data_IF_007190167078
#
_entry.id   IF_007190167078
#
_cell.length_a   1.000
_cell.length_b   1.000
_cell.length_c   1.000
_cell.angle_alpha   90.00
_cell.angle_beta   90.00
_cell.angle_gamma   90.00
#
_symmetry.space_group_name_H-M   'P 1'
#
loop_
_entity.id
_entity.type
_entity.pdbx_description
1 polymer ?
#
# COMPACT_ATOMS: atom_id res chain seq x y z
N UNK A 1 -12.17 -1.99 -2.87
CA UNK A 1 -11.33 -0.38 -2.37
C UNK A 1 -10.97 -0.46 -0.88
N UNK A 2 -9.77 0.09 -0.96
CA UNK A 2 -9.32 0.14 0.67
C UNK A 2 -9.40 1.09 1.12
N UNK A 3 -10.42 1.25 2.22
CA UNK A 3 -11.30 2.07 3.13
C UNK A 3 -10.12 2.47 4.38
N UNK A 4 -9.35 1.74 4.95
CA UNK A 4 -8.43 1.61 6.31
C UNK A 4 -6.89 1.26 5.60
N UNK A 5 -5.91 1.88 5.69
CA UNK A 5 -4.58 2.06 5.66
C UNK A 5 -3.99 1.83 7.16
N UNK A 6 -3.29 1.25 7.92
CA UNK A 6 -2.67 1.17 9.23
C UNK A 6 -1.50 0.42 9.26
N UNK A 7 -0.36 1.21 9.91
CA UNK A 7 0.95 0.91 9.64
C UNK A 7 1.09 -0.11 10.62
N UNK A 8 1.65 -1.09 10.64
CA UNK A 8 2.16 -2.54 11.66
C UNK A 8 3.27 -2.40 12.52
N UNK A 9 3.11 -2.40 13.45
CA UNK A 9 4.22 -2.31 14.80
C UNK A 9 4.94 -3.78 15.17
N UNK A 10 5.31 -4.22 14.17
CA UNK A 10 6.02 -6.12 14.72
C UNK A 10 7.55 -5.77 13.63
N UNK A 11 8.09 -6.61 14.40
CA UNK A 11 9.24 -7.24 13.54
C UNK A 11 9.11 -8.56 12.82
N UNK A 12 9.60 -8.95 11.66
CA UNK A 12 9.31 -10.53 11.72
C UNK A 12 8.00 -11.13 11.07
N UNK A 13 7.08 -9.75 10.41
CA UNK A 13 5.71 -10.04 9.57
C UNK A 13 5.88 -9.98 8.62
N UNK A 14 6.88 -10.07 7.63
CA UNK A 14 7.03 -9.81 6.38
C UNK A 14 6.88 -11.25 5.85
N UNK A 15 7.04 -12.64 6.23
CA UNK A 15 6.69 -13.48 5.56
C UNK A 15 4.92 -14.03 5.83
N UNK A 16 4.04 -13.48 7.09
CA UNK A 16 2.99 -13.65 7.54
C UNK A 16 2.38 -12.86 6.19
N UNK A 17 2.64 -11.71 6.47
CA UNK A 17 1.97 -10.64 5.73
C UNK A 17 1.95 -10.80 4.33
N UNK A 18 3.02 -11.32 3.84
CA UNK A 18 3.37 -11.71 2.44
C UNK A 18 2.30 -12.97 2.08
N UNK A 19 2.13 -14.09 2.78
CA UNK A 19 1.14 -15.25 2.66
C UNK A 19 -0.16 -14.60 2.69
N UNK A 20 -0.18 -13.83 3.93
CA UNK A 20 -1.92 -13.48 3.88
C UNK A 20 -2.46 -12.66 2.51
N UNK A 21 -1.36 -11.87 2.26
CA UNK A 21 -1.84 -11.07 0.99
C UNK A 21 -1.89 -11.70 -0.61
N UNK A 22 -1.30 -13.00 -0.52
CA UNK A 22 -1.61 -14.15 -1.35
C UNK A 22 -2.48 -14.70 -1.43
N UNK A 23 -3.54 -14.91 -0.13
CA UNK A 23 -4.66 -15.37 0.29
C UNK A 23 -5.66 -13.98 -0.33
N UNK A 24 -5.23 -13.24 -0.74
CA UNK A 24 -6.20 -12.11 -0.80
C UNK A 24 -7.09 -11.29 0.18
N UNK A 25 -6.45 -11.48 1.47
CA UNK A 25 -6.96 -11.62 3.02
C UNK A 25 -6.60 -9.74 2.90
N UNK A 26 -5.11 -9.31 2.47
CA UNK A 26 -5.37 -8.37 2.94
C UNK A 26 -4.17 -7.86 1.86
N UNK A 27 -4.42 -6.50 1.57
CA UNK A 27 -3.10 -5.21 1.02
C UNK A 27 -2.02 -5.08 1.64
N UNK A 28 -0.96 -5.14 1.14
CA UNK A 28 0.50 -4.81 2.32
C UNK A 28 1.08 -4.01 1.10
N UNK A 29 1.23 -2.84 1.95
CA UNK A 29 2.17 -1.35 1.13
C UNK A 29 3.57 -1.60 1.77
N UNK A 30 5.11 -1.70 1.29
CA UNK A 30 5.94 -1.11 1.65
C UNK A 30 6.53 0.24 1.49
N UNK A 31 6.62 1.36 2.33
CA UNK A 31 6.78 2.35 1.62
C UNK A 31 8.39 2.58 1.51
N UNK A 32 8.71 3.02 0.48
CA UNK A 32 10.64 2.96 0.33
C UNK A 32 11.43 3.97 0.71
N UNK A 33 10.49 4.96 2.20
CA UNK A 33 11.13 5.80 2.70
C UNK A 33 12.02 4.84 4.41
N UNK A 34 11.33 3.44 4.08
CA UNK A 34 11.74 2.75 5.45
C UNK A 34 10.50 2.99 6.28
N UNK A 35 9.77 3.41 6.64
CA UNK A 35 8.84 3.03 7.29
C UNK A 35 8.11 1.63 7.45
N UNK A 36 7.53 1.69 8.54
CA UNK A 36 6.91 0.32 8.86
C UNK A 36 5.35 0.45 7.62
N UNK A 37 5.67 -0.97 7.38
CA UNK A 37 4.56 -1.64 6.29
C UNK A 37 2.88 -1.45 6.62
N UNK A 38 2.67 -1.00 5.57
CA UNK A 38 1.32 -0.80 5.65
C UNK A 38 0.50 -2.02 5.58
N UNK A 39 -0.73 -1.90 5.95
CA UNK A 39 -2.03 -3.10 5.82
C UNK A 39 -3.02 -2.09 5.12
N UNK A 40 -3.61 -2.54 4.20
CA UNK A 40 -5.14 -1.50 3.47
C UNK A 40 -5.85 -2.88 3.30
N UNK A 41 -7.19 -2.79 4.00
CA UNK A 41 -8.13 -3.48 4.58
C UNK A 41 -9.52 -2.58 4.26
N UNK A 42 -10.89 -3.44 4.23
CA UNK A 42 -12.04 -2.78 3.54
C UNK A 42 -12.79 -2.07 5.07
N UNK A 43 -12.55 -2.45 6.26
CA UNK A 43 -12.98 -1.82 7.20
C UNK A 43 -12.11 -2.12 8.28
N UNK A 44 -12.08 -1.35 9.18
CA UNK A 44 -11.20 -1.10 10.53
C UNK A 44 -11.62 -2.41 11.64
N UNK A 45 -12.93 -3.81 11.47
CA UNK A 45 -13.29 -4.51 12.17
C UNK A 45 -12.38 -5.85 11.01
N UNK A 46 -11.58 -5.48 10.15
CA UNK A 46 -10.55 -6.34 9.30
C UNK A 46 -9.22 -6.29 10.18
N UNK A 47 -8.89 -5.12 10.68
CA UNK A 47 -7.90 -5.22 11.65
C UNK A 47 -8.13 -6.27 12.72
N UNK A 48 -8.86 -6.29 13.42
CA UNK A 48 -9.01 -6.99 14.79
C UNK A 48 -9.13 -8.46 14.10
N UNK A 49 -9.32 -8.69 12.95
CA UNK A 49 -9.50 -10.50 12.32
C UNK A 49 -8.06 -10.56 11.96
N UNK A 50 -7.41 -9.82 11.55
CA UNK A 50 -6.23 -10.20 11.30
C UNK A 50 -5.15 -10.15 12.38
N UNK A 51 -5.37 -9.41 13.15
CA UNK A 51 -4.29 -9.32 14.66
C UNK A 51 -4.40 -10.68 15.25
N UNK A 52 -6.31 -10.85 15.27
CA UNK A 52 -6.15 -12.39 15.89
C UNK A 52 -5.36 -13.61 15.31
N UNK A 53 -5.38 -13.27 13.80
CA UNK A 53 -4.95 -14.52 12.95
C UNK A 53 -3.53 -14.67 12.94
N UNK A 54 -2.98 -13.55 13.20
CA UNK A 54 -1.42 -13.29 13.37
C UNK A 54 -1.05 -13.87 14.64
N UNK A 55 -1.38 -13.45 15.66
CA UNK A 55 -1.75 -14.21 17.60
C UNK A 55 -1.86 -15.54 17.08
N UNK A 56 -2.59 -16.62 16.51
CA UNK A 56 -3.21 -17.42 16.30
C UNK A 56 -2.36 -18.85 15.57
N UNK A 57 -2.02 -18.14 14.73
CA UNK A 57 -1.57 -18.82 13.46
C UNK A 57 -0.09 -18.97 13.59
N UNK A 58 0.71 -17.70 13.63
CA UNK A 58 1.58 -17.43 13.69
C UNK A 58 2.52 -16.79 14.73
N UNK A 59 1.89 -17.07 16.46
CA UNK A 59 2.30 -16.56 17.59
C UNK A 59 2.85 -15.31 17.43
N UNK A 60 2.41 -14.12 16.69
CA UNK A 60 3.11 -12.89 16.62
C UNK A 60 2.15 -11.99 16.68
N UNK A 61 2.33 -11.24 18.68
CA UNK A 61 1.67 -9.90 18.65
C UNK A 61 1.99 -9.00 18.09
N UNK A 62 0.75 -8.04 17.49
CA UNK A 62 1.04 -7.02 16.60
C UNK A 62 0.50 -5.85 16.87
N UNK A 63 0.50 -4.65 16.89
CA UNK A 63 -0.40 -3.38 16.84
C UNK A 63 -0.04 -2.80 15.85
N UNK A 64 -1.91 -2.10 15.87
CA UNK A 64 -1.86 -1.61 14.39
C UNK A 64 -2.56 0.23 14.80
N UNK A 65 -1.45 0.66 14.10
CA UNK A 65 -2.09 2.18 13.97
C UNK A 65 -2.47 2.99 13.10
N UNK A 66 -3.56 3.93 12.87
CA UNK A 66 -3.86 4.49 11.84
C UNK A 66 -2.85 5.05 11.28
N UNK A 67 -2.95 4.99 9.80
CA UNK A 67 -2.10 5.79 8.86
C UNK A 67 -2.41 6.65 8.54
N UNK A 68 -1.39 8.15 8.63
CA UNK A 68 -1.90 9.25 8.12
C UNK A 68 -2.40 8.97 6.31
N UNK A 69 -2.15 8.19 5.86
CA UNK A 69 -2.08 7.66 4.25
C UNK A 69 -3.72 7.27 4.96
N UNK A 70 -4.32 7.48 3.84
CA UNK A 70 -5.92 6.98 3.51
C UNK A 70 -5.96 6.47 2.13
N UNK A 71 -5.27 6.58 1.34
CA UNK A 71 -5.74 6.40 0.27
C UNK A 71 -4.70 5.75 -0.32
N UNK A 72 -4.34 4.81 -1.24
CA UNK A 72 -3.48 4.43 -1.73
C UNK A 72 -3.91 4.07 -3.67
N UNK A 73 -2.85 3.89 -4.32
CA UNK A 73 -3.29 4.23 -5.49
C UNK A 73 -2.32 3.79 -6.09
N UNK A 74 -1.93 2.88 -7.38
CA UNK A 74 -1.19 1.46 -8.05
C UNK A 74 -0.88 2.95 -9.51
N UNK A 75 0.31 3.35 -9.45
CA UNK A 75 0.45 4.24 -10.36
C UNK A 75 1.40 3.78 -11.73
N UNK A 76 1.16 3.64 -13.25
CA UNK A 76 1.60 3.65 -14.05
C UNK A 76 2.22 5.15 -14.92
N UNK A 77 2.86 4.57 -16.11
CA UNK A 77 2.96 5.13 -17.13
C UNK A 77 3.19 4.67 -18.65
N UNK A 78 2.56 4.96 -19.82
CA UNK A 78 3.59 4.35 -21.03
C UNK A 78 5.03 4.93 -21.17
N UNK A 79 5.35 5.87 -20.58
CA UNK A 79 5.86 6.78 -21.00
C UNK A 79 7.44 6.07 -19.21
N UNK A 80 7.93 5.57 -19.56
CA UNK A 80 8.80 5.01 -18.37
C UNK A 80 9.88 6.03 -17.43
N UNK A 81 10.06 7.34 -17.98
CA UNK A 81 11.10 8.15 -17.56
C UNK A 81 10.11 9.41 -17.21
N UNK A 82 8.36 9.18 -17.15
CA UNK A 82 7.89 10.17 -16.84
C UNK A 82 7.62 9.21 -15.25
N UNK A 83 7.37 8.07 -15.31
CA UNK A 83 6.74 7.45 -14.00
C UNK A 83 8.28 7.37 -13.11
N UNK A 84 9.70 7.25 -13.74
CA UNK A 84 10.94 7.51 -12.62
C UNK A 84 11.16 8.72 -11.90
N UNK A 85 10.78 9.74 -12.62
CA UNK A 85 10.74 10.82 -12.26
C UNK A 85 9.80 11.29 -10.87
N UNK A 86 8.74 10.61 -11.83
CA UNK A 86 7.16 11.09 -10.31
C UNK A 86 7.53 9.85 -9.07
N UNK A 87 8.09 9.20 -9.39
CA UNK A 87 8.26 8.35 -8.20
C UNK A 87 9.63 8.94 -7.12
N UNK A 88 10.43 9.15 -8.13
CA UNK A 88 12.18 9.76 -7.45
C UNK A 88 11.45 11.47 -6.72
N UNK A 89 10.32 12.26 -7.04
CA UNK A 89 9.90 13.55 -6.55
C UNK A 89 8.98 12.88 -5.65
N UNK A 90 8.54 11.73 -5.02
CA UNK A 90 7.66 11.79 -4.15
C UNK A 90 7.81 10.30 -3.20
N UNK A 91 9.14 10.01 -3.15
CA UNK A 91 9.66 8.97 -2.71
C UNK A 91 8.92 8.78 -1.06
N UNK A 92 8.92 9.91 -0.27
CA UNK A 92 7.77 9.75 1.25
C UNK A 92 6.39 9.11 0.94
N UNK A 93 6.18 8.92 -0.20
CA UNK A 93 4.76 8.89 -0.78
C UNK A 93 4.39 7.70 -1.70
N UNK A 94 5.85 6.94 -1.52
CA UNK A 94 5.38 5.91 -2.48
C UNK A 94 6.06 4.91 -2.00
N UNK A 95 4.88 3.10 -2.08
CA UNK A 95 5.50 2.26 -1.50
C UNK A 95 5.31 1.26 -2.55
N UNK A 96 5.87 0.19 -2.10
CA UNK A 96 5.54 -1.53 -2.93
C UNK A 96 5.10 -1.95 -2.61
N UNK A 97 3.74 -2.94 -3.32
CA UNK A 97 3.13 -3.95 -3.05
C UNK A 97 4.20 -5.14 -2.72
N UNK A 98 3.31 -6.16 -2.76
CA UNK A 98 3.90 -7.55 -2.65
C UNK A 98 4.51 -7.90 -3.97
N UNK A 99 4.46 -7.65 -4.96
CA UNK A 99 4.92 -7.65 -6.34
C UNK A 99 6.25 -6.43 -6.65
N UNK A 100 6.14 -5.77 -5.41
CA UNK A 100 7.12 -4.79 -6.22
C UNK A 100 6.60 -3.61 -7.14
N UNK A 101 5.25 -3.50 -7.25
CA UNK A 101 5.05 -2.39 -8.39
C UNK A 101 4.90 -1.20 -7.60
N UNK A 102 4.71 -0.44 -8.04
CA UNK A 102 4.61 1.14 -6.98
C UNK A 102 3.08 1.67 -6.99
N UNK A 103 3.29 2.25 -5.45
CA UNK A 103 1.88 2.89 -4.97
C UNK A 103 1.94 4.05 -4.45
N UNK A 104 1.00 5.10 -5.15
CA UNK A 104 1.25 6.08 -4.52
C UNK A 104 0.47 6.39 -3.12
N UNK A 105 0.72 6.86 -2.49
CA UNK A 105 0.08 7.01 -0.71
C UNK A 105 -0.16 8.60 -0.33
N UNK A 106 -1.64 8.79 -0.51
CA UNK A 106 -1.94 9.73 -0.32
C UNK A 106 -3.28 10.25 0.74
N UNK A 107 -3.19 11.32 1.86
CA UNK A 107 -3.43 11.75 2.98
C UNK A 107 -5.45 11.72 2.98
N UNK A 108 -5.66 11.95 1.82
CA UNK A 108 -6.86 12.05 1.57
C UNK A 108 -7.27 12.61 -0.14
N UNK A 109 -8.32 12.70 -0.59
CA UNK A 109 -8.79 12.91 -1.95
C UNK A 109 -8.65 14.53 -2.90
N UNK A 110 -7.91 15.05 -1.60
CA UNK A 110 -7.61 16.41 -1.82
C UNK A 110 -5.96 16.35 -2.53
N UNK A 111 -5.47 15.91 -1.31
CA UNK A 111 -3.59 15.27 -2.03
C UNK A 111 -3.88 14.39 -3.26
N UNK A 112 -4.61 13.72 -3.43
CA UNK A 112 -4.64 12.69 -4.51
C UNK A 112 -5.18 13.59 -5.74
N UNK A 113 -5.43 14.42 -6.04
CA UNK A 113 -6.20 14.72 -6.70
C UNK A 113 -5.30 15.63 -7.30
N UNK A 114 -4.74 16.81 -6.03
CA UNK A 114 -3.05 17.28 -6.44
C UNK A 114 -2.31 16.79 -7.36
N UNK A 115 -1.62 15.56 -6.51
CA UNK A 115 -0.66 15.17 -7.32
C UNK A 115 -1.02 14.41 -9.08
N UNK A 116 -2.36 14.13 -9.29
CA UNK A 116 -3.15 14.00 -10.42
C UNK A 116 -2.65 14.67 -11.40
N UNK A 117 -2.98 16.10 -10.87
CA UNK A 117 -3.19 17.22 -11.39
C UNK A 117 -1.61 17.57 -12.21
N UNK A 118 -0.71 17.54 -10.99
CA UNK A 118 1.18 17.56 -11.70
C UNK A 118 1.20 16.57 -11.83
N UNK A 119 0.97 15.21 -12.10
CA UNK A 119 1.56 14.44 -12.47
C UNK A 119 1.42 13.85 -14.59
N UNK A 120 1.52 14.69 -14.92
CA UNK A 120 1.08 14.52 -16.06
C UNK A 120 1.75 13.06 -16.59
N UNK A 121 0.87 12.30 -17.26
CA UNK A 121 1.32 11.13 -18.03
C UNK A 121 1.50 9.55 -17.07
N UNK A 122 0.38 10.06 -15.97
CA UNK A 122 0.75 9.18 -14.92
C UNK A 122 -0.54 8.73 -14.71
N UNK A 123 -0.93 7.48 -14.77
CA UNK A 123 -2.43 7.19 -14.63
C UNK A 123 -2.12 6.64 -12.71
N UNK A 124 -3.16 6.88 -11.91
CA UNK A 124 -3.84 6.46 -10.70
C UNK A 124 -4.62 5.31 -10.94
N UNK A 125 -5.06 4.56 -10.58
CA UNK A 125 -5.83 3.26 -10.32
C UNK A 125 -5.97 2.64 -9.05
N UNK A 126 -7.30 2.62 -8.43
CA UNK A 126 -7.55 1.62 -7.11
C UNK A 126 -7.51 0.57 -7.25
N UNK A 127 -7.56 -0.04 -8.07
CA UNK A 127 -7.23 -1.52 -8.19
C UNK A 127 -5.54 -1.70 -9.07
N UNK A 128 -5.41 -3.21 -8.91
CA UNK A 128 -4.22 -3.56 -9.75
C UNK A 128 -4.26 -3.90 -11.05
N UNK A 129 -3.80 -3.39 -11.97
CA UNK A 129 -4.06 -4.07 -13.70
C UNK A 129 -3.42 -5.15 -13.80
N UNK A 130 -3.94 -6.17 -14.06
CA UNK A 130 -3.25 -7.43 -13.91
C UNK A 130 -2.80 -7.56 -15.71
N UNK A 131 -3.66 -7.13 -16.61
CA UNK A 131 -3.78 -7.04 -17.52
C UNK A 131 -2.38 -6.18 -18.17
N UNK A 132 -2.02 -5.49 -17.30
CA UNK A 132 -0.87 -4.26 -18.26
C UNK A 132 0.62 -5.45 -17.87
N UNK A 133 0.24 -6.50 -17.58
CA UNK A 133 2.24 -7.43 -17.14
C UNK A 133 1.92 -8.47 -18.39
N UNK A 134 1.69 -8.11 -19.48
CA UNK A 134 1.65 -9.18 -20.57
C UNK A 134 2.72 -9.05 -21.21
#
# INVERSE_FOLDING_TARGET
MLEVLAAMKAKKLKEALQQMSEEGVVQVFRPRDGAPALVGVVGALQLDVLKARLEAEYSLPVEFEVSEFQLARWVSSEDRKKLDTFIAANTSSIADDVDGDPVYLARNEFYLGYARERAEGIEFTNVKDVKKKG
#
